data_IF_791647129826
#
_entry.id   IF_791647129826
#
_cell.length_a   1.000
_cell.length_b   1.000
_cell.length_c   1.000
_cell.angle_alpha   90.00
_cell.angle_beta   90.00
_cell.angle_gamma   90.00
#
_symmetry.space_group_name_H-M   'P 1'
#
loop_
_entity.id
_entity.type
_entity.pdbx_description
1 polymer ?
#
# COMPACT_ATOMS: atom_id res chain seq x y z
N UNK A 1 -18.87 26.49 47.25
CA UNK A 1 -17.80 25.92 46.45
C UNK A 1 -18.32 24.74 45.44
N UNK A 2 -18.65 25.39 44.82
CA UNK A 2 -19.23 23.69 43.53
C UNK A 2 -18.24 23.63 42.92
N UNK A 3 -17.84 22.27 42.65
CA UNK A 3 -16.86 21.54 41.95
C UNK A 3 -17.98 21.49 40.80
N UNK A 4 -17.15 22.05 39.52
CA UNK A 4 -17.40 21.77 38.00
C UNK A 4 -16.83 20.47 37.78
N UNK A 5 -18.10 20.03 37.66
CA UNK A 5 -18.07 18.31 37.01
C UNK A 5 -17.23 18.50 35.48
N UNK A 6 -15.97 17.59 35.61
CA UNK A 6 -15.05 17.49 33.78
C UNK A 6 -16.20 17.16 33.23
N UNK A 7 -16.38 18.04 32.51
CA UNK A 7 -16.40 17.95 30.72
C UNK A 7 -15.90 17.06 29.65
N UNK A 8 -15.87 16.23 29.94
CA UNK A 8 -15.76 14.66 29.66
C UNK A 8 -16.26 14.72 27.85
N UNK A 9 -16.00 15.95 27.03
CA UNK A 9 -16.57 16.00 25.81
C UNK A 9 -16.40 14.71 24.96
N UNK A 10 -17.28 14.21 24.66
CA UNK A 10 -17.02 12.78 23.31
C UNK A 10 -16.08 13.35 22.17
N UNK A 11 -14.82 13.35 22.11
CA UNK A 11 -14.38 13.17 21.00
C UNK A 11 -15.02 12.59 19.83
N UNK A 12 -15.13 13.26 19.11
CA UNK A 12 -15.88 12.60 18.03
C UNK A 12 -15.05 11.73 16.89
N UNK A 13 -15.30 10.55 17.22
CA UNK A 13 -14.36 9.42 16.54
C UNK A 13 -14.28 9.74 14.70
N UNK A 14 -14.97 10.58 14.26
CA UNK A 14 -15.25 10.81 12.84
C UNK A 14 -14.98 12.24 12.84
N UNK A 15 -13.22 12.53 12.19
CA UNK A 15 -13.01 14.36 11.71
C UNK A 15 -13.35 14.60 10.29
N UNK A 16 -13.36 15.56 9.85
CA UNK A 16 -14.15 15.85 8.52
C UNK A 16 -13.26 15.11 7.50
N UNK A 17 -13.97 15.21 6.58
CA UNK A 17 -13.17 13.94 5.39
C UNK A 17 -12.03 14.86 5.05
N UNK A 18 -11.83 16.17 5.01
CA UNK A 18 -10.86 16.96 4.93
C UNK A 18 -8.94 16.12 4.97
N UNK A 19 -9.26 15.66 6.67
CA UNK A 19 -7.69 15.42 6.96
C UNK A 19 -7.42 14.24 6.32
N UNK A 20 -8.32 13.22 6.09
CA UNK A 20 -7.91 11.94 5.13
C UNK A 20 -7.77 12.27 3.94
N UNK A 21 -8.20 13.68 3.10
CA UNK A 21 -7.91 13.38 2.04
C UNK A 21 -6.77 14.51 1.88
N UNK A 22 -6.46 15.26 2.26
CA UNK A 22 -5.05 15.59 2.23
C UNK A 22 -3.90 14.45 2.57
N UNK A 23 -4.51 14.10 3.27
CA UNK A 23 -3.33 12.78 3.62
C UNK A 23 -3.10 11.75 2.30
N UNK A 24 -4.43 11.22 1.55
CA UNK A 24 -4.65 10.50 0.11
C UNK A 24 -3.67 11.54 -0.79
N UNK A 25 -3.90 12.59 -0.69
CA UNK A 25 -3.09 13.92 -1.90
C UNK A 25 -1.68 14.09 -1.52
N UNK A 26 -1.32 13.87 -0.28
CA UNK A 26 0.12 13.83 -0.09
C UNK A 26 0.94 12.60 -0.52
N UNK A 27 0.41 11.65 -0.32
CA UNK A 27 0.82 10.48 -0.70
C UNK A 27 0.73 10.20 -1.81
N UNK A 28 -0.21 10.92 -2.87
CA UNK A 28 -0.88 10.15 -4.63
C UNK A 28 0.87 11.64 -5.07
N UNK A 29 0.74 12.57 -4.60
CA UNK A 29 1.90 13.58 -4.73
C UNK A 29 3.32 13.13 -4.72
N UNK A 30 3.56 12.69 -3.51
CA UNK A 30 4.48 12.23 -3.50
C UNK A 30 5.11 10.87 -4.33
N UNK A 31 4.25 9.79 -4.76
CA UNK A 31 4.25 8.88 -5.21
C UNK A 31 3.96 8.29 -6.72
N UNK A 32 3.34 9.53 -7.09
CA UNK A 32 2.74 9.62 -8.34
C UNK A 32 3.71 9.70 -9.70
N UNK A 33 4.71 9.68 -9.44
CA UNK A 33 5.69 10.30 -10.70
C UNK A 33 5.87 9.18 -10.84
N UNK A 34 5.66 7.93 -10.36
CA UNK A 34 6.32 6.88 -10.96
C UNK A 34 4.90 6.08 -11.71
N UNK A 35 3.83 6.88 -12.07
CA UNK A 35 3.18 6.29 -12.91
C UNK A 35 3.75 6.39 -14.53
N UNK A 36 4.77 7.30 -14.62
CA UNK A 36 5.35 7.80 -15.71
C UNK A 36 6.31 6.51 -16.24
N UNK A 37 6.92 6.14 -15.05
CA UNK A 37 7.91 5.16 -14.67
C UNK A 37 7.55 3.51 -15.88
N UNK A 38 9.00 3.19 -16.26
CA UNK A 38 8.61 1.80 -16.21
C UNK A 38 9.39 0.76 -15.33
N UNK A 39 8.90 -0.47 -15.48
CA UNK A 39 9.55 -1.43 -14.91
C UNK A 39 11.19 -1.32 -14.67
N UNK A 40 11.80 -1.68 -13.76
CA UNK A 40 13.27 -1.58 -13.58
C UNK A 40 13.51 -2.60 -12.49
N UNK A 41 14.91 -2.30 -13.00
CA UNK A 41 16.12 -4.02 -12.48
C UNK A 41 15.27 -4.86 -12.46
N UNK A 42 14.90 -5.43 -11.69
CA UNK A 42 14.30 -7.16 -11.16
C UNK A 42 12.90 -7.13 -11.94
N UNK A 43 11.99 -5.86 -11.88
CA UNK A 43 10.72 -6.11 -12.27
C UNK A 43 10.30 -6.72 -13.18
N UNK A 44 11.42 -6.33 -14.49
CA UNK A 44 11.07 -7.11 -15.49
C UNK A 44 11.05 -8.28 -15.44
N UNK A 45 12.11 -9.22 -14.53
CA UNK A 45 12.16 -10.67 -14.33
C UNK A 45 10.76 -11.28 -13.52
N UNK A 46 10.34 -9.98 -12.30
CA UNK A 46 9.47 -11.12 -11.41
C UNK A 46 8.29 -10.60 -12.18
N UNK A 47 7.97 -9.78 -12.93
CA UNK A 47 6.54 -9.66 -13.92
C UNK A 47 6.26 -10.18 -14.66
N UNK A 48 7.00 -9.46 -16.16
CA UNK A 48 6.97 -9.92 -16.84
C UNK A 48 7.79 -11.04 -17.74
N UNK A 49 8.94 -11.75 -17.38
CA UNK A 49 9.44 -12.74 -17.41
C UNK A 49 9.03 -14.06 -16.70
N UNK A 50 7.74 -14.11 -15.90
CA UNK A 50 7.22 -14.57 -14.76
C UNK A 50 6.49 -15.50 -15.48
N UNK A 51 6.59 -17.10 -15.12
CA UNK A 51 5.88 -18.00 -15.77
C UNK A 51 4.82 -17.73 -15.15
N UNK A 52 4.53 -17.86 -13.61
CA UNK A 52 3.50 -18.33 -12.77
C UNK A 52 2.75 -16.92 -13.59
N UNK A 53 3.14 -16.41 -13.62
CA UNK A 53 2.27 -15.02 -13.81
C UNK A 53 1.64 -15.28 -15.31
N UNK A 54 2.13 -16.14 -16.12
CA UNK A 54 1.92 -16.16 -17.67
C UNK A 54 1.19 -17.47 -17.94
N UNK A 55 1.15 -18.24 -16.98
CA UNK A 55 0.60 -19.85 -17.05
C UNK A 55 -0.56 -19.62 -16.19
N UNK A 56 -1.49 -18.61 -16.14
CA UNK A 56 -2.67 -18.80 -15.94
C UNK A 56 -3.44 -19.35 -15.18
N UNK A 57 -2.92 -20.96 -14.55
CA UNK A 57 -3.53 -22.15 -13.99
C UNK A 57 -4.45 -21.86 -12.84
N UNK A 58 -3.34 -21.50 -12.03
CA UNK A 58 -4.08 -20.93 -10.44
C UNK A 58 -3.00 -20.72 -9.56
N UNK A 59 -3.18 -19.16 -9.35
CA UNK A 59 -2.72 -17.98 -8.54
C UNK A 59 -2.49 -18.80 -7.06
N UNK A 60 -3.41 -19.84 -6.87
CA UNK A 60 -2.91 -20.49 -5.84
C UNK A 60 -1.79 -21.28 -5.51
N UNK A 61 -1.36 -21.61 -6.74
CA UNK A 61 0.24 -22.20 -6.75
C UNK A 61 1.24 -20.94 -5.78
N UNK A 62 1.42 -19.87 -5.85
CA UNK A 62 2.15 -19.43 -5.01
C UNK A 62 1.96 -19.55 -3.70
N UNK A 63 0.87 -20.08 -3.15
CA UNK A 63 1.09 -20.50 -1.76
C UNK A 63 1.52 -21.89 -1.56
N UNK A 64 1.85 -22.88 -2.46
CA UNK A 64 2.25 -23.77 -1.97
C UNK A 64 4.07 -23.96 -2.20
N UNK A 65 4.21 -23.85 -1.14
CA UNK A 65 5.97 -24.00 -0.34
C UNK A 65 6.51 -24.22 -2.15
N UNK A 66 5.76 -25.79 -2.71
CA UNK A 66 6.49 -26.29 -3.52
C UNK A 66 7.09 -25.92 -4.85
N UNK A 67 6.18 -24.75 -5.36
CA UNK A 67 6.47 -23.77 -6.24
C UNK A 67 7.95 -23.11 -6.22
N UNK A 68 8.01 -22.55 -5.22
CA UNK A 68 9.53 -21.90 -4.36
C UNK A 68 10.81 -22.81 -4.48
N UNK A 69 10.87 -23.98 -4.66
CA UNK A 69 12.02 -25.24 -4.53
C UNK A 69 12.13 -25.55 -5.89
N UNK A 70 11.29 -25.15 -6.65
CA UNK A 70 11.57 -25.66 -8.50
C UNK A 70 12.33 -24.38 -8.86
N UNK A 71 13.21 -24.68 -9.90
CA UNK A 71 13.93 -23.25 -10.42
C UNK A 71 12.81 -22.11 -11.41
N UNK A 72 11.91 -21.81 -10.75
CA UNK A 72 11.06 -21.23 -11.64
C UNK A 72 11.64 -19.24 -11.24
N UNK A 73 12.33 -19.43 -12.53
CA UNK A 73 13.36 -17.92 -12.44
C UNK A 73 12.70 -16.49 -12.15
N UNK A 74 11.06 -16.52 -11.92
CA UNK A 74 10.35 -15.43 -11.70
C UNK A 74 10.26 -15.44 -10.21
N UNK A 75 10.90 -16.33 -9.55
CA UNK A 75 9.93 -16.68 -7.92
C UNK A 75 11.42 -16.03 -7.07
N UNK A 76 12.38 -15.96 -7.78
CA UNK A 76 13.70 -15.90 -6.89
C UNK A 76 13.28 -16.98 -5.33
N UNK A 77 14.41 -17.39 -4.74
CA UNK A 77 14.49 -18.69 -3.58
C UNK A 77 13.60 -17.75 -2.69
N UNK A 78 12.86 -17.03 -2.11
CA UNK A 78 12.21 -16.18 -1.21
C UNK A 78 10.66 -16.32 -1.32
N UNK A 79 10.01 -17.22 -0.39
CA UNK A 79 8.72 -18.02 -0.24
C UNK A 79 8.03 -15.93 -0.30
N UNK A 80 7.44 -15.68 -0.70
CA UNK A 80 6.58 -14.17 -1.13
C UNK A 80 5.11 -14.33 -2.02
N UNK A 81 4.49 -15.30 -1.43
CA UNK A 81 2.88 -15.38 -1.95
C UNK A 81 2.13 -14.78 -1.79
N UNK A 82 1.99 -13.39 -1.26
CA UNK A 82 1.40 -12.35 -1.58
C UNK A 82 1.71 -11.23 -2.16
N UNK A 83 2.89 -11.29 -2.45
CA UNK A 83 3.54 -10.38 -3.71
C UNK A 83 3.16 -10.64 -5.03
N UNK A 84 2.96 -12.31 -5.00
CA UNK A 84 3.18 -12.99 -6.47
C UNK A 84 1.25 -12.94 -6.66
N UNK A 85 0.73 -12.99 -5.93
CA UNK A 85 -0.70 -13.20 -5.92
C UNK A 85 -1.53 -11.55 -6.43
N UNK A 86 -0.45 -10.40 -5.50
CA UNK A 86 -0.85 -8.73 -5.74
C UNK A 86 -0.25 -8.77 -7.59
N UNK A 87 0.52 -9.09 -8.12
CA UNK A 87 1.60 -8.65 -9.69
C UNK A 87 0.85 -9.86 -10.18
N UNK A 88 0.00 -11.14 -9.74
CA UNK A 88 -0.88 -11.72 -10.74
C UNK A 88 -2.49 -11.20 -11.11
N UNK A 89 -2.84 -10.69 -10.13
CA UNK A 89 -4.49 -9.51 -10.30
C UNK A 89 -3.80 -8.32 -11.43
N UNK A 90 -2.40 -7.79 -10.57
CA UNK A 90 -2.03 -6.48 -11.39
C UNK A 90 -1.88 -7.39 -13.25
N UNK A 91 -0.90 -8.09 -12.90
CA UNK A 91 -1.11 -8.69 -14.32
C UNK A 91 -2.45 -9.28 -15.60
N UNK A 92 -3.11 -9.56 -14.69
CA UNK A 92 -4.66 -9.44 -15.43
C UNK A 92 -5.88 -8.46 -15.36
N UNK A 93 -5.58 -7.30 -14.52
CA UNK A 93 -5.72 -6.02 -14.64
C UNK A 93 -4.97 -5.08 -15.90
N UNK A 94 -4.46 -5.26 -15.89
CA UNK A 94 -2.86 -4.51 -16.69
C UNK A 94 -2.64 -4.73 -17.83
N UNK A 95 -2.60 -5.68 -17.34
CA UNK A 95 -1.62 -6.77 -18.50
C UNK A 95 0.10 -6.72 -18.37
N UNK A 96 0.77 -5.69 -19.43
CA UNK A 96 2.52 -5.62 -19.05
C UNK A 96 2.44 -4.10 -18.62
N UNK A 97 1.16 -3.38 -18.68
CA UNK A 97 1.59 -1.88 -18.18
C UNK A 97 2.16 -1.39 -16.92
N UNK A 98 3.75 -1.63 -16.98
CA UNK A 98 4.23 -0.69 -15.53
C UNK A 98 2.89 -0.05 -14.91
N UNK A 99 2.27 1.30 -15.39
CA UNK A 99 2.07 2.42 -14.76
C UNK A 99 0.52 1.81 -14.10
N UNK A 100 0.40 0.87 -14.87
CA UNK A 100 -1.08 -0.08 -14.11
C UNK A 100 -0.65 -0.76 -12.66
N UNK A 101 0.64 -1.35 -12.86
CA UNK A 101 0.92 -1.48 -11.28
C UNK A 101 1.84 -0.73 -10.69
N UNK A 102 2.22 0.59 -10.99
CA UNK A 102 2.24 1.65 -10.05
C UNK A 102 1.05 2.63 -9.49
N UNK A 103 0.08 2.45 -10.25
CA UNK A 103 -1.36 2.92 -9.87
C UNK A 103 -1.45 2.36 -8.83
N UNK A 104 -1.80 0.77 -9.12
CA UNK A 104 -2.17 -0.35 -7.78
C UNK A 104 -1.85 0.23 -6.36
N UNK A 105 -0.23 0.41 -6.51
CA UNK A 105 1.02 0.46 -5.45
C UNK A 105 0.43 1.73 -4.63
N UNK A 106 0.38 3.25 -5.27
CA UNK A 106 -0.31 3.96 -5.01
C UNK A 106 -1.34 4.49 -4.43
N UNK A 107 -2.46 3.74 -5.09
CA UNK A 107 -3.90 3.87 -4.23
C UNK A 107 -3.59 3.03 -2.67
N UNK A 108 -2.69 1.72 -2.95
CA UNK A 108 -2.56 0.64 -1.36
C UNK A 108 -1.58 1.60 -0.40
N UNK A 109 -0.76 2.91 -1.16
CA UNK A 109 0.22 3.40 -0.17
C UNK A 109 -0.80 4.69 0.50
N UNK A 110 -1.86 5.56 -0.28
CA UNK A 110 -3.02 6.50 -0.10
C UNK A 110 -4.07 5.90 1.24
N UNK A 111 -4.20 4.58 0.74
CA UNK A 111 -5.29 4.12 1.64
C UNK A 111 -4.39 3.90 2.81
N UNK A 112 -3.33 3.17 2.85
CA UNK A 112 -2.60 3.11 3.94
C UNK A 112 -1.93 4.12 4.84
N UNK A 113 -2.09 5.24 4.74
CA UNK A 113 -1.22 6.44 4.94
C UNK A 113 -3.12 7.15 5.30
N UNK A 114 -3.92 6.92 5.54
CA UNK A 114 -5.06 7.32 5.66
C UNK A 114 -5.44 6.04 6.89
N UNK A 115 -4.92 4.81 6.73
CA UNK A 115 -5.26 3.76 7.93
C UNK A 115 -4.13 4.69 9.11
N UNK A 116 -2.92 4.36 8.89
CA UNK A 116 -2.23 5.27 9.82
C UNK A 116 -2.48 5.89 10.53
N UNK A 117 -3.00 7.46 9.94
CA UNK A 117 -3.96 8.65 10.03
C UNK A 117 -5.16 8.29 11.41
N UNK A 118 -5.80 7.09 10.76
CA UNK A 118 -6.90 6.91 12.06
C UNK A 118 -6.28 5.98 13.24
N UNK A 119 -5.17 5.37 12.61
CA UNK A 119 -4.28 4.38 14.20
C UNK A 119 -3.53 5.88 14.73
N UNK A 120 -3.16 6.48 14.50
CA UNK A 120 -3.03 7.57 15.15
C UNK A 120 -3.91 8.18 16.07
N UNK A 121 -5.24 8.89 15.35
CA UNK A 121 -5.76 9.49 15.93
C UNK A 121 -6.51 8.44 17.12
N UNK A 122 -6.59 7.23 16.85
CA UNK A 122 -7.24 6.30 18.36
C UNK A 122 -6.31 6.32 19.30
N UNK A 123 -4.68 5.85 19.26
CA UNK A 123 -3.47 6.46 20.04
C UNK A 123 -3.44 7.72 20.48
N UNK A 124 -3.40 8.73 20.09
CA UNK A 124 -2.76 9.97 20.76
C UNK A 124 -4.28 10.95 20.90
N UNK A 125 -5.62 10.47 20.24
CA UNK A 125 -6.28 11.50 19.73
C UNK A 125 -6.46 12.86 19.07
N UNK A 126 -7.44 13.04 18.35
CA UNK A 126 -7.64 14.18 17.44
C UNK A 126 -6.64 15.17 17.75
N UNK A 127 -6.11 15.61 17.02
CA UNK A 127 -4.45 16.89 17.27
C UNK A 127 -3.90 16.97 16.05
N UNK A 128 -3.46 17.81 16.31
CA UNK A 128 -1.82 17.89 15.23
C UNK A 128 -0.82 17.08 15.10
N UNK A 129 -0.86 16.15 16.15
CA UNK A 129 0.11 14.68 16.41
C UNK A 129 -0.11 13.23 14.90
N UNK A 130 -1.38 13.84 14.99
CA UNK A 130 -1.88 12.13 14.45
C UNK A 130 -1.62 12.81 12.60
N UNK A 131 -1.78 14.47 12.41
CA UNK A 131 -1.38 14.59 11.38
C UNK A 131 -0.26 14.39 10.62
N UNK A 132 0.13 15.20 11.38
CA UNK A 132 1.68 15.25 11.41
C UNK A 132 2.79 14.02 10.98
N UNK A 133 2.05 12.83 12.22
CA UNK A 133 2.67 11.70 11.96
C UNK A 133 2.10 10.69 10.66
N UNK A 134 1.18 11.21 10.21
CA UNK A 134 0.62 10.41 8.63
C UNK A 134 0.95 10.87 7.80
N UNK A 135 0.84 12.11 7.57
CA UNK A 135 2.10 13.04 6.54
C UNK A 135 3.03 12.87 6.42
N UNK A 136 4.06 12.49 7.79
CA UNK A 136 5.31 11.88 7.42
C UNK A 136 5.30 11.09 6.83
N UNK A 137 4.67 9.82 7.16
CA UNK A 137 4.54 8.38 6.57
C UNK A 137 4.19 8.50 5.39
N UNK A 138 3.10 9.44 4.75
CA UNK A 138 3.02 9.50 3.47
C UNK A 138 3.91 10.08 2.31
N UNK A 139 4.62 10.85 2.90
CA UNK A 139 5.99 11.25 1.93
C UNK A 139 7.43 10.51 1.97
N UNK A 140 7.34 10.00 3.13
CA UNK A 140 8.27 9.21 3.38
C UNK A 140 8.79 8.17 2.47
N UNK A 141 10.31 8.74 1.69
CA UNK A 141 10.94 7.69 0.83
C UNK A 141 11.25 6.19 1.15
N UNK A 142 10.74 5.94 2.61
CA UNK A 142 10.99 4.24 2.82
C UNK A 142 9.88 3.80 3.03
N UNK A 143 8.83 4.05 2.39
CA UNK A 143 7.23 3.58 2.12
C UNK A 143 7.01 3.28 -0.01
N UNK A 144 8.34 3.56 -0.34
CA UNK A 144 8.34 3.76 -2.11
C UNK A 144 9.46 2.54 -2.37
#
# INVERSE_FOLDING_TARGET
MVHDPCSHRPRSRFRPIAEPLLIAALAFLATGASLRNGFVWEDDRLILRSRGLRDAGSAWLFLDPRYWREDHISAGTAYRPVRELSFAADARLWGGWAGGFHLTNVALHAANSVLAYYLAVSLFGAGHVPLAAAALFAVHPLNT
#
